data_IF_712143414716
#
_entry.id   IF_712143414716
#
_cell.length_a   1.000
_cell.length_b   1.000
_cell.length_c   1.000
_cell.angle_alpha   90.00
_cell.angle_beta   90.00
_cell.angle_gamma   90.00
#
_symmetry.space_group_name_H-M   'P 1'
#
loop_
_entity.id
_entity.type
_entity.pdbx_description
1 polymer ?
#
# COMPACT_ATOMS: atom_id res chain seq x y z
N UNK A 1 10.03 37.83 9.49
CA UNK A 1 8.27 37.57 8.62
C UNK A 1 7.99 36.80 9.60
N UNK A 2 6.82 37.80 10.31
CA UNK A 2 5.14 37.02 11.05
C UNK A 2 4.61 37.33 9.75
N UNK A 3 4.18 35.27 9.53
CA UNK A 3 3.18 34.93 8.94
C UNK A 3 1.59 34.76 9.48
N UNK A 4 1.28 36.21 9.19
CA UNK A 4 -0.33 36.73 9.82
C UNK A 4 -1.15 35.40 9.43
N UNK A 5 -1.16 34.93 9.76
CA UNK A 5 -2.48 33.14 10.21
C UNK A 5 -4.02 34.18 10.40
N UNK A 6 -4.44 34.13 9.16
CA UNK A 6 -5.95 34.93 9.65
C UNK A 6 -6.92 34.19 10.45
N UNK A 7 -7.45 34.89 10.92
CA UNK A 7 -8.44 34.79 12.17
C UNK A 7 -9.80 33.82 11.66
N UNK A 8 -9.92 33.32 11.31
CA UNK A 8 -11.32 33.36 11.01
C UNK A 8 -11.73 31.30 10.83
N UNK A 9 -10.28 30.57 10.80
CA UNK A 9 -10.86 28.86 9.94
C UNK A 9 -11.58 28.06 11.39
N UNK A 10 -11.71 28.91 12.77
CA UNK A 10 -11.48 28.23 14.18
C UNK A 10 -13.25 28.61 14.55
N UNK A 11 -14.15 28.58 13.61
CA UNK A 11 -15.89 28.48 14.46
C UNK A 11 -16.12 27.85 14.61
N UNK A 12 -16.68 26.38 14.24
CA UNK A 12 -17.36 25.48 14.39
C UNK A 12 -16.42 24.52 15.52
N UNK A 13 -14.58 24.06 15.09
CA UNK A 13 -14.08 23.17 15.80
C UNK A 13 -13.75 23.68 16.94
N UNK A 14 -14.19 25.45 17.53
CA UNK A 14 -14.24 25.58 18.78
C UNK A 14 -15.01 24.78 19.82
N UNK A 15 -16.35 25.05 19.03
CA UNK A 15 -17.75 24.23 20.09
C UNK A 15 -16.90 22.56 20.25
N UNK A 16 -16.51 22.21 19.87
CA UNK A 16 -16.09 20.82 19.69
C UNK A 16 -15.16 20.89 21.25
N UNK A 17 -15.81 19.68 22.27
CA UNK A 17 -14.70 19.06 23.14
C UNK A 17 -13.64 18.24 22.80
N UNK A 18 -12.62 18.89 22.65
CA UNK A 18 -11.11 17.56 21.91
C UNK A 18 -10.63 16.65 22.93
N UNK A 19 -11.73 16.53 24.47
CA UNK A 19 -11.20 15.78 25.56
C UNK A 19 -12.45 14.42 24.85
N UNK A 20 -13.47 15.02 24.61
CA UNK A 20 -14.15 13.55 24.02
C UNK A 20 -13.55 12.42 22.96
N UNK A 21 -13.93 10.79 23.41
CA UNK A 21 -13.97 10.39 22.46
C UNK A 21 -14.26 10.59 21.40
N UNK A 22 -13.01 10.43 19.93
CA UNK A 22 -13.27 10.31 19.02
C UNK A 22 -13.43 12.00 18.08
N UNK A 23 -13.56 13.47 19.14
CA UNK A 23 -13.47 14.75 18.80
C UNK A 23 -12.29 15.06 17.37
N UNK A 24 -11.28 14.44 17.79
CA UNK A 24 -9.97 14.53 16.90
C UNK A 24 -10.61 14.05 15.69
N UNK A 25 -11.09 12.79 15.20
CA UNK A 25 -11.70 12.60 13.88
C UNK A 25 -12.10 14.16 13.26
N UNK A 26 -12.93 14.64 13.90
CA UNK A 26 -13.74 15.87 13.21
C UNK A 26 -13.01 17.11 13.50
N UNK A 27 -11.75 17.11 14.31
CA UNK A 27 -10.94 18.30 14.75
C UNK A 27 -9.92 18.28 13.56
N UNK A 28 -9.53 16.62 13.34
CA UNK A 28 -8.52 16.65 12.15
C UNK A 28 -8.66 17.07 10.30
N UNK A 29 -10.17 16.95 10.41
CA UNK A 29 -10.70 17.61 9.41
C UNK A 29 -10.37 18.80 8.54
N UNK A 30 -9.59 19.08 7.27
CA UNK A 30 -8.41 20.28 7.19
C UNK A 30 -9.78 20.84 6.14
N UNK A 31 -10.54 20.06 5.48
CA UNK A 31 -11.24 20.54 4.38
C UNK A 31 -13.03 20.45 4.67
N UNK A 32 -13.86 20.26 3.58
CA UNK A 32 -15.31 20.21 3.84
C UNK A 32 -15.35 18.96 4.45
N UNK A 33 -16.14 19.13 5.40
CA UNK A 33 -16.59 18.29 6.16
C UNK A 33 -17.41 17.36 6.06
N UNK A 34 -16.93 16.00 6.57
CA UNK A 34 -17.53 14.89 5.41
C UNK A 34 -17.45 13.44 6.97
N UNK A 35 -18.55 13.66 7.21
CA UNK A 35 -19.32 12.41 8.47
C UNK A 35 -19.54 11.28 7.39
N UNK A 36 -18.48 10.36 7.61
CA UNK A 36 -18.49 8.81 6.86
C UNK A 36 -18.27 8.07 8.25
N UNK A 37 -19.27 7.15 8.42
CA UNK A 37 -19.17 6.28 9.48
C UNK A 37 -17.86 5.25 9.31
N UNK A 38 -17.65 4.99 7.84
CA UNK A 38 -16.58 3.66 7.66
C UNK A 38 -15.21 4.36 8.00
N UNK A 39 -14.87 5.73 7.84
CA UNK A 39 -13.81 6.81 8.12
C UNK A 39 -13.69 6.94 9.48
N UNK A 40 -15.26 7.02 9.85
CA UNK A 40 -14.87 6.88 11.78
C UNK A 40 -14.74 5.61 12.52
N UNK A 41 -14.83 4.59 12.05
CA UNK A 41 -14.31 3.00 12.28
C UNK A 41 -12.62 2.83 12.38
N UNK A 42 -12.55 3.42 11.05
CA UNK A 42 -11.18 3.39 10.74
C UNK A 42 -10.65 4.28 11.57
N UNK A 43 -10.46 5.76 11.64
CA UNK A 43 -10.02 6.48 12.76
C UNK A 43 -9.99 5.73 14.41
N UNK A 44 -10.96 5.58 14.36
CA UNK A 44 -11.40 5.02 16.09
C UNK A 44 -10.11 3.85 16.42
N UNK A 45 -9.79 2.93 15.14
CA UNK A 45 -9.47 1.61 14.96
C UNK A 45 -9.34 0.30 16.22
N UNK A 46 -10.58 1.05 16.77
CA UNK A 46 -10.90 0.37 18.00
C UNK A 46 -11.02 -1.34 17.92
N UNK A 47 -10.91 -2.27 18.66
CA UNK A 47 -11.35 -3.68 19.20
C UNK A 47 -12.53 -4.22 19.24
N UNK A 48 -12.91 -5.16 18.38
CA UNK A 48 -14.29 -5.74 18.31
C UNK A 48 -15.29 -5.36 19.40
N UNK A 49 -14.70 -5.57 20.65
CA UNK A 49 -15.47 -5.41 21.94
C UNK A 49 -16.16 -4.08 22.31
N UNK A 50 -15.70 -3.25 21.33
CA UNK A 50 -16.57 -1.64 21.44
C UNK A 50 -17.03 -1.22 20.73
N UNK A 51 -17.48 -2.41 19.63
CA UNK A 51 -18.67 -2.00 18.58
C UNK A 51 -20.25 -1.28 19.46
N UNK A 52 -20.18 -1.94 20.48
CA UNK A 52 -21.46 -1.11 20.76
C UNK A 52 -21.32 0.44 21.37
N UNK A 53 -20.38 0.80 21.83
CA UNK A 53 -19.64 1.56 22.60
C UNK A 53 -19.76 3.10 21.29
N UNK A 54 -18.95 2.43 20.09
CA UNK A 54 -18.94 2.93 19.19
C UNK A 54 -19.87 3.92 18.33
N UNK A 55 -20.89 3.30 18.16
CA UNK A 55 -22.00 3.15 17.43
C UNK A 55 -23.31 4.36 18.47
N UNK A 56 -22.87 4.18 19.63
CA UNK A 56 -23.49 5.17 20.72
C UNK A 56 -22.89 6.26 20.73
N UNK A 57 -21.03 6.27 20.52
CA UNK A 57 -20.63 7.21 20.08
C UNK A 57 -20.81 8.28 18.81
N UNK A 58 -20.99 7.66 17.97
CA UNK A 58 -21.23 7.95 16.80
C UNK A 58 -22.57 8.79 16.66
N UNK A 59 -23.52 7.99 16.63
CA UNK A 59 -25.06 8.48 17.26
C UNK A 59 -25.11 9.91 18.21
N UNK A 60 -24.19 9.89 19.22
CA UNK A 60 -24.28 10.77 20.29
C UNK A 60 -23.54 12.20 19.22
N UNK A 61 -22.45 11.60 18.56
CA UNK A 61 -22.21 13.24 17.95
C UNK A 61 -22.69 13.65 16.86
N UNK A 62 -23.56 12.89 16.02
CA UNK A 62 -24.39 12.78 14.91
C UNK A 62 -25.39 13.82 15.81
N UNK A 63 -25.97 13.81 16.74
CA UNK A 63 -26.80 14.46 17.75
C UNK A 63 -26.84 15.65 18.17
N UNK A 64 -25.23 16.43 18.54
CA UNK A 64 -24.90 16.98 18.96
C UNK A 64 -24.16 17.71 17.81
N UNK A 65 -23.81 17.42 16.95
CA UNK A 65 -23.78 18.45 15.73
C UNK A 65 -24.50 18.82 14.85
N UNK A 66 -25.77 18.23 15.22
CA UNK A 66 -27.07 18.66 14.06
C UNK A 66 -27.72 19.39 15.46
N UNK A 67 -27.14 19.92 16.35
CA UNK A 67 -27.43 21.01 17.27
C UNK A 67 -26.35 22.27 17.37
N UNK A 68 -25.11 21.92 16.23
CA UNK A 68 -24.69 22.88 16.40
C UNK A 68 -25.02 24.04 15.97
N UNK A 69 -24.25 25.15 16.44
CA UNK A 69 -24.58 26.76 16.13
C UNK A 69 -25.01 27.04 14.58
N UNK A 70 -23.46 26.48 14.19
CA UNK A 70 -23.36 26.51 12.71
C UNK A 70 -23.64 25.32 11.84
N UNK A 71 -24.57 26.38 10.99
CA UNK A 71 -25.65 25.82 9.63
C UNK A 71 -24.78 24.66 8.87
N UNK A 72 -23.64 24.78 8.21
CA UNK A 72 -22.71 23.80 7.38
C UNK A 72 -22.89 22.86 8.20
N UNK A 73 -22.60 22.74 9.20
CA UNK A 73 -22.03 21.53 10.69
C UNK A 73 -23.41 20.64 10.60
N UNK A 74 -24.70 21.45 10.88
CA UNK A 74 -26.10 20.96 10.98
C UNK A 74 -26.49 20.00 9.77
N UNK A 75 -26.19 20.75 8.31
CA UNK A 75 -26.54 20.45 7.01
C UNK A 75 -25.84 18.82 6.92
N UNK A 76 -24.40 18.91 7.23
CA UNK A 76 -23.42 17.58 7.39
C UNK A 76 -24.00 16.46 8.23
N UNK A 77 -24.29 17.15 9.48
CA UNK A 77 -24.80 16.25 10.52
C UNK A 77 -25.85 15.22 9.90
N UNK A 78 -26.73 16.04 9.58
CA UNK A 78 -28.27 15.55 8.80
C UNK A 78 -28.17 14.86 7.83
N UNK A 79 -26.82 15.36 6.90
CA UNK A 79 -26.58 14.37 6.23
C UNK A 79 -25.70 12.94 6.24
N UNK A 80 -25.37 12.74 7.27
CA UNK A 80 -24.30 12.17 8.12
C UNK A 80 -25.20 10.48 7.80
N UNK A 81 -24.75 9.44 7.26
CA UNK A 81 -25.26 8.07 7.31
C UNK A 81 -25.10 7.66 9.11
N UNK A 82 -26.24 7.31 9.46
CA UNK A 82 -26.24 6.10 10.77
C UNK A 82 -25.04 4.63 10.61
N UNK A 83 -24.44 4.67 11.57
CA UNK A 83 -23.65 3.67 11.56
C UNK A 83 -24.54 2.78 11.85
N UNK A 84 -24.50 1.23 11.22
CA UNK A 84 -25.23 0.11 11.20
C UNK A 84 -23.85 -0.61 11.45
N UNK A 85 -24.35 -2.42 11.58
CA UNK A 85 -23.91 -3.24 12.34
C UNK A 85 -22.85 -3.56 10.49
N UNK A 86 -23.61 -3.84 9.38
CA UNK A 86 -22.75 -4.03 8.15
C UNK A 86 -21.61 -2.97 7.90
N UNK A 87 -21.23 -1.79 8.36
CA UNK A 87 -19.96 -1.02 8.20
C UNK A 87 -19.17 -1.85 9.55
N UNK A 88 -19.41 -2.08 10.85
CA UNK A 88 -19.08 -2.75 11.48
C UNK A 88 -18.09 -3.91 10.81
N UNK A 89 -18.87 -4.56 10.51
CA UNK A 89 -18.87 -6.25 10.16
C UNK A 89 -17.64 -6.12 8.73
N UNK A 90 -18.69 -5.20 7.72
CA UNK A 90 -16.97 -5.23 6.89
C UNK A 90 -16.26 -4.62 6.98
N UNK A 91 -16.13 -3.89 8.08
CA UNK A 91 -14.22 -3.42 8.48
C UNK A 91 -13.68 -4.32 9.20
N UNK A 92 -13.93 -5.54 9.82
CA UNK A 92 -13.99 -6.37 10.73
C UNK A 92 -12.91 -7.27 9.46
N UNK A 93 -14.22 -7.73 8.55
CA UNK A 93 -13.78 -8.71 7.23
C UNK A 93 -12.78 -8.14 6.84
N UNK A 94 -12.55 -6.99 6.26
CA UNK A 94 -12.04 -5.87 5.56
C UNK A 94 -9.89 -6.04 6.37
N UNK A 95 -10.41 -5.93 7.68
CA UNK A 95 -9.31 -5.85 8.42
C UNK A 95 -8.60 -7.35 8.88
N UNK A 96 -9.42 -8.41 8.99
CA UNK A 96 -8.73 -9.71 8.98
C UNK A 96 -8.35 -10.30 7.79
N UNK A 97 -9.10 -9.98 6.78
CA UNK A 97 -8.44 -10.46 5.35
C UNK A 97 -7.28 -9.84 4.50
N UNK A 98 -7.13 -8.31 5.01
CA UNK A 98 -5.81 -7.55 5.11
C UNK A 98 -4.42 -8.27 6.26
N UNK A 99 -4.79 -8.52 6.82
CA UNK A 99 -3.95 -9.52 8.03
C UNK A 99 -3.58 -10.68 7.07
N UNK A 100 -4.41 -11.51 7.23
CA UNK A 100 -4.17 -12.84 6.63
C UNK A 100 -3.39 -12.38 5.32
N UNK A 101 -3.79 -11.47 4.32
CA UNK A 101 -2.81 -11.43 3.27
C UNK A 101 -1.35 -11.15 3.56
N UNK A 102 -1.03 -10.15 4.33
CA UNK A 102 0.05 -10.01 5.39
C UNK A 102 0.76 -11.45 5.83
N UNK A 103 -0.07 -11.85 6.22
CA UNK A 103 0.85 -13.09 7.20
C UNK A 103 1.52 -13.64 6.10
N UNK A 104 0.73 -14.11 4.57
CA UNK A 104 1.05 -14.92 3.58
C UNK A 104 2.33 -14.65 2.90
N UNK A 105 2.19 -12.81 2.53
CA UNK A 105 3.22 -12.69 1.62
C UNK A 105 4.70 -12.27 3.16
N UNK A 106 4.53 -12.08 4.28
CA UNK A 106 5.36 -12.77 5.00
C UNK A 106 5.95 -14.11 5.02
N UNK A 107 5.49 -15.10 4.41
CA UNK A 107 5.63 -16.37 4.39
C UNK A 107 6.47 -17.00 3.59
N UNK A 108 5.89 -16.27 2.31
CA UNK A 108 6.09 -16.31 0.97
C UNK A 108 7.84 -15.41 0.87
N UNK A 109 8.04 -14.10 1.27
CA UNK A 109 9.14 -13.50 1.51
C UNK A 109 10.08 -14.46 2.17
N UNK A 110 9.88 -15.12 3.49
CA UNK A 110 10.90 -16.04 4.20
C UNK A 110 11.16 -17.01 3.63
N UNK A 111 10.28 -17.83 2.80
CA UNK A 111 10.62 -19.06 1.51
C UNK A 111 11.77 -18.69 0.55
N UNK A 112 11.51 -17.36 0.21
CA UNK A 112 12.16 -17.25 -1.11
C UNK A 112 13.63 -16.80 -0.63
N UNK A 113 13.60 -16.08 0.09
CA UNK A 113 15.01 -15.80 1.27
C UNK A 113 16.08 -17.30 1.86
N UNK A 114 14.81 -18.09 1.95
CA UNK A 114 15.66 -19.11 2.31
C UNK A 114 16.24 -20.03 0.92
N UNK A 115 15.28 -19.93 -0.26
CA UNK A 115 15.55 -20.61 -1.11
C UNK A 115 16.57 -19.84 -1.98
N UNK A 116 16.99 -18.49 -1.91
CA UNK A 116 17.92 -17.86 -2.47
C UNK A 116 19.38 -18.28 -1.65
N UNK A 117 19.05 -18.33 -0.40
CA UNK A 117 20.55 -19.06 0.34
C UNK A 117 20.79 -20.62 0.13
N UNK A 118 19.67 -21.03 -0.23
CA UNK A 118 20.13 -22.77 -0.80
C UNK A 118 20.82 -22.60 -1.93
N UNK A 119 20.28 -21.87 -3.13
CA UNK A 119 20.60 -21.37 -4.54
C UNK A 119 22.26 -20.83 -4.48
N UNK A 120 21.98 -19.79 -3.28
CA UNK A 120 23.74 -19.57 -3.23
C UNK A 120 24.68 -20.87 -2.39
N UNK A 121 24.16 -21.10 -1.87
CA UNK A 121 25.50 -22.39 -1.23
C UNK A 121 25.52 -23.69 -2.23
N UNK A 122 24.71 -23.64 -3.02
CA UNK A 122 24.82 -25.03 -4.43
C UNK A 122 25.91 -24.48 -5.35
N UNK A 123 25.51 -22.89 -5.75
CA UNK A 123 26.30 -22.37 -6.70
C UNK A 123 27.98 -22.49 -6.24
N UNK A 124 28.07 -21.79 -4.78
CA UNK A 124 29.43 -21.63 -4.17
C UNK A 124 29.59 -23.22 -4.10
N UNK A 125 29.16 -24.02 -3.95
CA UNK A 125 29.86 -25.93 -4.00
C UNK A 125 30.01 -25.80 -5.48
N UNK A 126 29.05 -25.98 -6.76
CA UNK A 126 29.05 -26.04 -8.10
C UNK A 126 30.86 -25.29 -8.33
N UNK A 127 30.85 -24.02 -8.15
CA UNK A 127 32.18 -23.26 -8.44
C UNK A 127 33.53 -24.00 -7.53
N UNK A 128 33.50 -24.66 -6.63
CA UNK A 128 34.88 -25.19 -5.83
C UNK A 128 34.44 -26.57 -6.85
N UNK A 129 33.47 -27.11 -7.16
CA UNK A 129 34.47 -27.88 -8.13
C UNK A 129 34.82 -28.12 -9.59
N UNK A 130 34.58 -26.78 -9.75
CA UNK A 130 35.12 -26.28 -11.51
C UNK A 130 36.64 -26.62 -11.08
N UNK A 131 37.51 -27.58 -11.39
CA UNK A 131 39.29 -27.03 -11.24
C UNK A 131 39.35 -25.80 -12.37
N UNK A 132 40.50 -24.92 -12.36
CA UNK A 132 40.92 -24.13 -12.74
C UNK A 132 41.15 -24.52 -14.48
N UNK A 133 40.32 -23.95 -15.49
CA UNK A 133 40.53 -24.71 -16.87
C UNK A 133 41.91 -23.84 -16.79
N UNK A 134 42.82 -25.58 -17.64
CA UNK A 134 44.18 -25.43 -17.68
C UNK A 134 43.80 -24.69 -19.17
N UNK A 135 44.43 -23.44 -18.97
CA UNK A 135 44.06 -22.50 -20.83
C UNK A 135 45.11 -23.62 -21.66
N UNK A 136 44.04 -24.22 -22.09
CA UNK A 136 44.80 -25.04 -23.66
C UNK A 136 44.88 -23.83 -24.75
N UNK A 137 45.97 -23.38 -24.57
CA UNK A 137 46.09 -22.50 -25.94
C UNK A 137 45.86 -22.82 -27.32
N UNK A 138 45.19 -21.89 -28.04
CA UNK A 138 44.95 -22.72 -29.25
C UNK A 138 46.22 -21.75 -29.97
N UNK A 139 46.99 -23.34 -30.36
CA UNK A 139 47.94 -23.02 -31.02
C UNK A 139 47.55 -23.02 -32.89
N UNK A 140 47.81 -21.73 -33.44
CA UNK A 140 47.63 -21.27 -34.72
C UNK A 140 49.07 -22.60 -35.14
N UNK A 141 48.51 -23.46 -36.14
CA UNK A 141 49.82 -23.89 -36.95
C UNK A 141 49.09 -23.89 -38.41
N UNK A 142 49.54 -22.91 -39.30
CA UNK A 142 49.47 -23.25 -40.78
C UNK A 142 49.61 -23.97 -41.67
N UNK A 143 49.38 -24.35 -42.76
CA UNK A 143 49.65 -24.46 -43.95
C UNK A 143 48.81 -25.14 -45.10
N UNK A 144 48.41 -24.76 -45.92
CA UNK A 144 48.87 -23.79 -47.36
C UNK A 144 48.50 -25.22 -48.16
N UNK A 145 47.67 -25.45 -48.55
CA UNK A 145 47.86 -25.51 -50.35
C UNK A 145 46.07 -25.57 -50.71
N UNK A 146 46.02 -24.56 -52.27
CA UNK A 146 45.17 -24.14 -53.14
C UNK A 146 46.35 -24.95 -54.23
N UNK A 147 45.30 -25.29 -55.56
CA UNK A 147 44.76 -24.14 -56.09
C UNK A 147 43.19 -24.93 -57.21
N UNK A 148 42.46 -24.11 -57.21
CA UNK A 148 42.10 -23.82 -58.68
C UNK A 148 40.57 -25.23 -58.83
N UNK A 149 39.44 -24.48 -59.21
CA UNK A 149 39.06 -23.81 -60.72
C UNK A 149 38.06 -23.30 -60.52
N UNK A 150 37.18 -21.99 -60.59
CA UNK A 150 36.66 -21.50 -61.88
C UNK A 150 35.24 -22.25 -61.79
N UNK A 151 33.90 -21.51 -61.58
CA UNK A 151 33.97 -19.89 -62.58
C UNK A 151 32.30 -19.40 -62.48
N UNK A 152 32.22 -18.11 -62.62
CA UNK A 152 30.57 -17.42 -62.69
C UNK A 152 29.14 -18.56 -61.77
N UNK A 153 28.65 -17.73 -61.70
CA UNK A 153 28.19 -15.88 -61.83
C UNK A 153 26.92 -15.76 -61.08
N UNK A 154 26.30 -14.44 -61.45
CA UNK A 154 24.80 -14.12 -61.06
C UNK A 154 24.13 -13.54 -60.04
N UNK A 155 24.23 -12.43 -59.47
CA UNK A 155 23.24 -11.56 -59.36
C UNK A 155 22.28 -11.41 -59.29
N UNK A 156 21.26 -11.72 -58.62
CA UNK A 156 20.12 -10.67 -58.68
C UNK A 156 19.34 -10.62 -57.22
N UNK A 157 19.08 -9.06 -57.25
CA UNK A 157 17.98 -8.27 -57.00
C UNK A 157 16.38 -8.78 -57.62
N UNK A 158 15.49 -8.89 -56.87
CA UNK A 158 14.44 -7.81 -56.95
C UNK A 158 13.30 -8.39 -56.11
N UNK A 159 12.45 -7.08 -55.13
CA UNK A 159 11.55 -6.65 -54.92
C UNK A 159 10.69 -7.67 -54.02
#
# INVERSE_FOLDING_TARGET
MASSGCPAETGWRAEINAKRPGATYFLAQGGRLRFDPAEYIEYRSLERESSVTLRREWAKWLRDLNNSSFEHVRRTAAAARRMTQDHLDNYYIDRIVKKRKLDVLESAAEQLAYADRELTALLAVRSAKIPPATVVAVSKSTNTEMPNAVEEGVERQND
#
